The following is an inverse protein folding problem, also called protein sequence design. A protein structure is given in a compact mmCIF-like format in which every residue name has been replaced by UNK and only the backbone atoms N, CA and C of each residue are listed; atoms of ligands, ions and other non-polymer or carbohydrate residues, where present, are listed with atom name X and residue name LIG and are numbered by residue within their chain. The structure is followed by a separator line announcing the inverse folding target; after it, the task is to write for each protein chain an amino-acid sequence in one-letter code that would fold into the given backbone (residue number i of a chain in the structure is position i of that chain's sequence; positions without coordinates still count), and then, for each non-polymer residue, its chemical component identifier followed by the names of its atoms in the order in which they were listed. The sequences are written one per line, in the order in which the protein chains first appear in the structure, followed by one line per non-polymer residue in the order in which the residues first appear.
data_IF_592375716204
#
_entry.id   IF_592375716204
#
_cell.length_a   1.000
_cell.length_b   1.000
_cell.length_c   1.000
_cell.angle_alpha   90.00
_cell.angle_beta   90.00
_cell.angle_gamma   90.00
#
_symmetry.space_group_name_H-M   'P 1'
#
loop_
_entity.id
_entity.type
_entity.pdbx_description
1 polymer ?
#
# COMPACT_ATOMS: atom_id res chain seq x y z
N UNK A 1 -33.96 8.14 -4.55
CA UNK A 1 -32.76 7.98 -3.83
C UNK A 1 -32.69 7.70 -2.61
N UNK A 2 -32.03 6.24 -1.70
CA UNK A 2 -32.01 6.87 -0.12
C UNK A 2 -30.40 7.44 0.00
N UNK A 3 -31.03 8.10 1.56
CA UNK A 3 -29.87 8.62 2.17
C UNK A 3 -28.62 7.87 2.33
N UNK A 4 -29.32 5.89 2.20
CA UNK A 4 -27.81 5.48 2.50
C UNK A 4 -27.24 5.80 1.17
N UNK A 5 -27.55 5.25 -0.20
CA UNK A 5 -27.28 5.44 -1.45
C UNK A 5 -26.42 7.07 -1.31
N UNK A 6 -26.76 7.74 -1.29
CA UNK A 6 -26.09 9.60 -1.10
C UNK A 6 -24.67 9.32 -0.56
N UNK A 7 -25.06 9.01 0.61
CA UNK A 7 -23.66 8.65 1.32
C UNK A 7 -22.51 7.98 1.24
N UNK A 8 -23.53 6.71 0.42
CA UNK A 8 -22.36 5.77 -0.46
C UNK A 8 -21.58 6.63 -1.67
N UNK A 9 -22.05 6.93 -2.86
CA UNK A 9 -21.74 8.07 -3.42
C UNK A 9 -20.62 9.05 -3.04
N UNK A 10 -20.95 9.83 -2.20
CA UNK A 10 -20.28 10.57 -1.34
C UNK A 10 -18.68 10.20 -0.89
N UNK A 11 -19.19 8.96 -0.30
CA UNK A 11 -18.04 8.17 0.02
C UNK A 11 -17.00 7.47 -0.94
N UNK A 12 -17.40 7.48 -2.06
CA UNK A 12 -16.80 6.94 -3.43
C UNK A 12 -16.27 8.13 -4.06
N UNK A 13 -16.96 9.45 -4.41
CA UNK A 13 -15.97 10.39 -4.53
C UNK A 13 -14.89 10.85 -3.79
N UNK A 14 -15.02 10.74 -2.28
CA UNK A 14 -14.21 11.35 -1.31
C UNK A 14 -12.92 10.17 -1.35
N UNK A 15 -13.40 9.05 -1.80
CA UNK A 15 -12.13 7.78 -1.60
C UNK A 15 -11.43 8.39 -3.26
N UNK A 16 -11.85 8.59 -4.09
CA UNK A 16 -11.61 8.73 -5.43
C UNK A 16 -10.81 10.01 -5.45
N UNK A 17 -11.01 11.56 -4.64
CA UNK A 17 -10.22 12.27 -4.02
C UNK A 17 -8.92 11.95 -3.85
N UNK A 18 -9.02 11.41 -2.69
CA UNK A 18 -8.06 10.39 -2.29
C UNK A 18 -7.14 10.07 -2.61
N UNK A 19 -7.55 9.06 -3.71
CA UNK A 19 -6.85 7.94 -4.52
C UNK A 19 -5.85 8.78 -4.77
N UNK A 20 -6.25 9.78 -6.24
CA UNK A 20 -6.19 10.09 -7.18
C UNK A 20 -4.88 11.44 -6.69
N UNK A 21 -5.01 11.99 -5.41
CA UNK A 21 -3.82 12.72 -4.84
C UNK A 21 -2.94 11.54 -4.27
N UNK A 22 -3.40 10.59 -3.29
CA UNK A 22 -2.24 9.81 -3.54
C UNK A 22 -1.00 9.30 -4.21
N UNK A 23 -2.00 9.23 -5.56
CA UNK A 23 -1.26 8.86 -6.79
C UNK A 23 -0.12 9.40 -7.20
N UNK A 24 -0.52 11.24 -7.18
CA UNK A 24 0.11 12.51 -7.56
C UNK A 24 1.21 12.37 -6.69
N UNK A 25 0.80 12.20 -5.39
CA UNK A 25 2.61 12.74 -4.56
C UNK A 25 2.64 11.30 -4.50
N UNK A 26 2.59 9.98 -4.89
CA UNK A 26 3.49 8.33 -5.48
C UNK A 26 4.57 8.95 -6.53
N UNK A 27 3.63 9.69 -7.59
CA UNK A 27 4.53 10.12 -8.52
C UNK A 27 5.38 11.60 -8.29
N UNK A 28 5.60 12.33 -7.42
CA UNK A 28 6.22 13.14 -7.16
C UNK A 28 7.43 12.60 -6.31
N UNK A 29 6.97 11.53 -5.47
CA UNK A 29 8.30 11.04 -4.47
C UNK A 29 9.08 10.47 -5.34
N UNK A 30 10.43 10.56 -4.35
CA UNK A 30 11.77 10.39 -5.08
C UNK A 30 11.83 8.94 -5.24
N UNK A 31 12.28 8.01 -6.32
CA UNK A 31 12.67 6.51 -6.71
C UNK A 31 13.43 5.97 -5.14
N UNK A 32 12.41 4.74 -4.94
CA UNK A 32 13.53 4.32 -3.37
C UNK A 32 13.21 5.21 -2.41
N UNK A 33 12.80 5.89 -2.07
CA UNK A 33 12.57 7.00 -0.98
C UNK A 33 11.55 6.19 0.11
N UNK A 34 11.65 5.99 1.16
CA UNK A 34 10.30 5.60 2.44
C UNK A 34 9.31 6.35 2.22
N UNK A 35 8.83 7.44 1.84
CA UNK A 35 7.96 8.44 1.42
C UNK A 35 7.38 7.88 0.05
N UNK A 36 8.08 7.28 -0.82
CA UNK A 36 7.13 6.84 -1.95
C UNK A 36 6.37 5.31 -1.88
N UNK A 37 7.26 5.01 -0.95
CA UNK A 37 6.31 3.58 -0.75
C UNK A 37 5.36 4.01 0.25
N UNK A 38 5.38 5.12 1.16
CA UNK A 38 4.55 5.22 2.11
C UNK A 38 3.14 5.21 0.99
N UNK A 39 3.20 6.20 0.61
CA UNK A 39 2.32 6.73 -0.70
C UNK A 39 2.06 5.49 -1.51
N UNK A 40 2.99 4.48 -2.02
CA UNK A 40 2.30 3.65 -2.99
C UNK A 40 1.31 2.88 -2.18
N UNK A 41 1.40 2.33 -0.89
CA UNK A 41 0.21 2.16 0.36
C UNK A 41 -0.73 2.14 0.26
N UNK A 42 -0.99 3.81 0.40
CA UNK A 42 -2.14 4.67 0.54
C UNK A 42 -2.62 4.76 -0.60
N UNK A 43 -1.80 4.51 -1.70
CA UNK A 43 -2.81 4.67 -2.98
C UNK A 43 -3.27 3.44 -3.51
N UNK A 44 -2.41 1.97 -2.97
CA UNK A 44 -3.30 0.73 -3.34
C UNK A 44 -4.10 0.80 -2.44
N UNK A 45 -4.15 0.94 -1.16
CA UNK A 45 -5.43 0.57 -0.13
C UNK A 45 -6.31 1.39 -0.24
N UNK A 46 -6.72 2.66 -1.16
CA UNK A 46 -7.41 3.71 -1.25
C UNK A 46 -7.93 3.13 -2.76
N UNK A 47 -7.09 2.94 -3.65
CA UNK A 47 -8.06 1.95 -4.63
C UNK A 47 -8.49 0.55 -4.37
N UNK A 48 -8.28 -0.07 -3.33
CA UNK A 48 -8.82 -1.44 -3.38
C UNK A 48 -10.38 -0.34 -3.03
N UNK A 49 -10.75 0.14 -1.76
CA UNK A 49 -11.66 1.09 -1.14
C UNK A 49 -12.32 1.36 -2.01
N UNK A 50 -11.96 1.95 -3.08
CA UNK A 50 -13.28 2.53 -4.25
C UNK A 50 -13.65 0.79 -5.30
N UNK A 51 -12.55 0.50 -5.39
CA UNK A 51 -13.27 -1.24 -6.23
C UNK A 51 -14.33 -1.69 -5.40
N UNK A 52 -14.05 -2.32 -3.89
CA UNK A 52 -14.95 -2.83 -2.84
C UNK A 52 -16.53 -1.65 -2.83
N UNK A 53 -16.06 -0.34 -2.66
CA UNK A 53 -17.69 0.81 -2.92
C UNK A 53 -18.15 0.66 -4.32
N UNK A 54 -17.81 0.27 -5.23
CA UNK A 54 -17.91 0.29 -6.77
C UNK A 54 -18.74 -0.77 -6.88
N UNK A 55 -17.86 -2.04 -6.13
CA UNK A 55 -18.86 -3.49 -6.78
C UNK A 55 -19.93 -3.18 -5.72
N UNK A 56 -19.92 -2.93 -4.55
CA UNK A 56 -21.33 -2.56 -3.51
C UNK A 56 -22.64 -1.59 -4.20
N UNK A 57 -22.06 -0.88 -5.32
CA UNK A 57 -23.02 0.24 -5.91
C UNK A 57 -23.55 -0.78 -6.73
N UNK A 58 -22.72 -1.47 -7.63
CA UNK A 58 -23.29 -2.37 -8.54
C UNK A 58 -24.09 -3.43 -8.24
N UNK A 59 -24.00 -3.83 -7.17
CA UNK A 59 -24.48 -5.04 -6.62
C UNK A 59 -25.79 -4.30 -6.46
N UNK A 60 -26.25 -2.62 -5.77
CA UNK A 60 -27.42 -2.01 -5.41
C UNK A 60 -28.07 -1.81 -6.95
N UNK A 61 -27.38 -1.43 -8.07
CA UNK A 61 -27.97 -0.92 -9.12
C UNK A 61 -28.39 -2.15 -9.92
N UNK A 62 -27.83 -3.14 -9.61
CA UNK A 62 -28.82 -4.34 -10.50
C UNK A 62 -29.76 -5.31 -9.55
N UNK A 63 -30.27 -4.52 -7.90
CA UNK A 63 -30.69 -5.51 -7.59
C UNK A 63 -32.21 -4.19 -7.77
N UNK A 64 -32.13 -3.19 -8.10
CA UNK A 64 -32.46 -1.73 -8.65
C UNK A 64 -33.12 -1.79 -10.25
N UNK A 65 -32.66 -3.12 -10.92
CA UNK A 65 -33.09 -3.36 -12.34
C UNK A 65 -32.40 -2.64 -13.01
N UNK A 66 -31.12 -1.93 -12.68
CA UNK A 66 -30.43 -0.66 -13.64
C UNK A 66 -29.02 -1.45 -13.75
N UNK A 67 -29.08 -2.18 -15.07
CA UNK A 67 -27.58 -3.16 -15.29
C UNK A 67 -26.63 -2.14 -16.05
N UNK A 68 -27.20 -1.04 -16.94
CA UNK A 68 -26.32 -0.36 -17.32
C UNK A 68 -25.43 0.83 -16.55
N UNK A 69 -25.81 0.84 -15.48
CA UNK A 69 -25.28 1.52 -14.25
C UNK A 69 -24.33 0.75 -13.60
N UNK A 70 -24.67 -0.32 -13.04
CA UNK A 70 -24.28 -1.42 -12.72
C UNK A 70 -22.55 -2.21 -13.70
N UNK A 71 -22.75 -2.04 -15.25
CA UNK A 71 -21.94 -2.45 -15.58
C UNK A 71 -20.70 -1.16 -15.39
N UNK A 72 -20.84 0.13 -15.45
CA UNK A 72 -19.96 1.09 -15.65
C UNK A 72 -19.50 1.04 -13.89
N UNK A 73 -19.92 0.57 -13.27
CA UNK A 73 -19.46 0.39 -11.56
C UNK A 73 -18.48 -0.44 -11.16
N UNK A 74 -18.78 -1.56 -12.01
CA UNK A 74 -17.93 -3.00 -12.05
C UNK A 74 -16.79 -2.61 -13.27
N UNK A 75 -16.83 -1.79 -13.99
CA UNK A 75 -15.79 -1.27 -15.00
C UNK A 75 -14.58 -0.66 -14.41
N UNK A 76 -15.30 0.32 -13.51
CA UNK A 76 -14.56 1.11 -12.33
C UNK A 76 -13.87 0.43 -11.83
N UNK A 77 -14.45 -0.53 -10.79
CA UNK A 77 -13.66 -1.30 -9.80
C UNK A 77 -12.87 -2.48 -10.95
N UNK A 78 -13.12 -2.66 -11.83
CA UNK A 78 -11.93 -3.62 -12.78
C UNK A 78 -11.04 -2.59 -13.16
N UNK A 79 -10.93 -1.67 -13.90
CA UNK A 79 -10.10 -0.53 -13.82
C UNK A 79 -8.86 -0.88 -13.19
N UNK A 80 -9.32 -0.53 -11.60
CA UNK A 80 -8.32 -0.55 -10.79
C UNK A 80 -7.54 -1.45 -10.41
N UNK A 81 -8.29 -2.67 -10.13
CA UNK A 81 -7.36 -4.07 -9.90
C UNK A 81 -6.63 -3.88 -11.20
N UNK A 82 -6.99 -4.24 -12.42
CA UNK A 82 -5.92 -4.34 -13.22
C UNK A 82 -4.79 -3.11 -13.35
N UNK A 83 -5.01 -1.61 -12.96
CA UNK A 83 -4.16 -0.64 -13.12
C UNK A 83 -3.03 -1.34 -11.63
N UNK A 84 -3.40 -1.68 -10.69
CA UNK A 84 -2.50 -2.67 -9.59
C UNK A 84 -1.97 -3.69 -9.51
N UNK A 85 -2.76 -4.47 -10.44
CA UNK A 85 -1.34 -5.73 -11.08
C UNK A 85 -0.50 -5.62 -12.16
N UNK A 86 -0.63 -4.25 -13.14
CA UNK A 86 -0.16 -4.03 -14.13
C UNK A 86 1.62 -2.90 -13.83
N UNK A 87 0.81 -2.18 -12.26
CA UNK A 87 1.77 -1.07 -11.65
C UNK A 87 2.35 -2.21 -10.34
N UNK A 88 2.79 -3.39 -10.69
CA UNK A 88 3.26 -4.70 -9.66
C UNK A 88 5.18 -3.65 -9.94
N UNK A 89 5.19 -2.70 -8.96
CA UNK A 89 6.79 -1.79 -8.87
C UNK A 89 7.55 -2.98 -8.48
N UNK A 90 8.96 -3.31 -9.03
CA UNK A 90 9.61 -4.73 -8.58
C UNK A 90 10.70 -4.21 -7.73
N UNK A 91 11.28 -2.43 -7.69
CA UNK A 91 12.05 -1.74 -6.87
C UNK A 91 12.13 -1.34 -5.88
N UNK A 92 10.44 -1.39 -5.73
CA UNK A 92 10.40 -1.10 -3.93
C UNK A 92 10.55 -2.42 -2.78
N UNK A 93 10.62 -3.16 -3.53
CA UNK A 93 10.96 -4.56 -2.84
C UNK A 93 12.83 -4.35 -2.42
N UNK A 94 13.19 -3.45 -3.51
CA UNK A 94 14.77 -3.46 -2.60
C UNK A 94 15.44 -2.52 -1.50
N UNK A 95 14.75 -1.88 -1.67
CA UNK A 95 14.49 -0.83 -0.74
C UNK A 95 14.58 -1.58 0.55
N UNK A 96 13.46 -2.19 0.93
CA UNK A 96 13.15 -3.54 2.05
C UNK A 96 14.33 -4.51 2.38
N UNK A 97 14.71 -4.81 1.14
CA UNK A 97 16.09 -5.77 1.54
C UNK A 97 16.80 -5.08 1.72
N UNK A 98 17.10 -4.16 0.96
CA UNK A 98 18.31 -3.47 1.74
C UNK A 98 18.47 -2.77 2.91
N UNK A 99 17.02 -2.11 3.73
CA UNK A 99 16.95 -1.32 4.89
C UNK A 99 17.22 -3.03 5.99
N UNK A 100 16.63 -3.84 5.59
CA UNK A 100 16.37 -5.42 6.59
C UNK A 100 17.64 -6.06 6.62
N UNK A 101 18.52 -5.92 5.37
CA UNK A 101 19.86 -6.59 5.59
C UNK A 101 20.75 -5.20 6.39
N UNK A 102 20.90 -3.75 6.36
CA UNK A 102 20.98 -3.03 7.54
C UNK A 102 21.17 -3.42 8.75
N UNK A 103 19.48 -3.31 9.25
CA UNK A 103 19.48 -3.86 10.46
C UNK A 103 19.93 -5.04 10.78
N UNK A 104 19.68 -6.05 9.78
CA UNK A 104 20.53 -7.47 10.28
C UNK A 104 21.69 -7.30 10.93
N UNK A 105 22.53 -6.69 9.53
CA UNK A 105 23.66 -6.49 9.97
C UNK A 105 24.30 -5.82 11.81
N UNK A 106 23.20 -4.24 11.46
CA UNK A 106 23.34 -3.91 13.44
C UNK A 106 22.79 -4.65 14.40
N UNK A 107 22.18 -5.46 13.94
CA UNK A 107 21.69 -6.68 15.08
C UNK A 107 23.01 -7.48 15.20
N UNK A 108 23.03 -8.27 14.19
CA UNK A 108 24.52 -9.23 14.33
C UNK A 108 25.68 -8.75 14.71
N UNK A 109 26.50 -7.19 15.11
CA UNK A 109 27.05 -6.38 15.89
C UNK A 109 26.93 -6.66 16.91
N UNK A 110 25.98 -6.56 17.18
CA UNK A 110 25.42 -6.09 18.77
C UNK A 110 25.15 -7.59 19.46
N UNK A 111 24.91 -8.03 18.64
CA UNK A 111 24.68 -9.66 19.31
C UNK A 111 26.36 -10.09 19.95
N UNK A 112 27.19 -9.87 18.65
CA UNK A 112 28.11 -10.64 18.33
C UNK A 112 29.66 -9.47 19.68
N UNK A 113 28.79 -8.26 19.96
CA UNK A 113 29.75 -7.50 20.96
C UNK A 113 28.62 -7.60 22.16
N UNK A 114 27.86 -8.66 22.47
CA UNK A 114 27.43 -8.97 23.88
C UNK A 114 27.26 -10.48 23.79
N UNK A 115 28.09 -11.10 22.74
CA UNK A 115 28.64 -12.71 23.23
C UNK A 115 30.11 -12.52 23.65
N UNK A 116 30.56 -12.75 24.74
CA UNK A 116 31.95 -12.58 25.29
C UNK A 116 32.13 -13.75 24.40
N UNK A 117 33.84 -13.43 23.67
CA UNK A 117 35.02 -14.11 22.88
C UNK A 117 35.41 -15.03 24.47
N UNK A 118 35.31 -16.30 24.15
CA UNK A 118 35.72 -17.23 25.00
C UNK A 118 37.73 -17.06 24.48
N UNK A 119 38.40 -16.30 24.98
CA UNK A 119 39.96 -16.22 25.40
C UNK A 119 40.52 -14.61 25.32
N UNK A 120 39.55 -13.75 25.70
CA UNK A 120 39.83 -12.83 26.24
C UNK A 120 40.84 -12.73 27.57
N UNK A 121 41.45 -13.66 27.82
CA UNK A 121 41.84 -13.11 29.12
C UNK A 121 43.25 -12.14 28.96
N UNK A 122 43.13 -11.20 29.82
CA UNK A 122 43.89 -9.97 30.21
C UNK A 122 44.91 -10.64 30.68
N UNK A 123 46.42 -10.08 30.47
CA UNK A 123 47.39 -10.46 30.80
C UNK A 123 47.49 -9.99 32.27
N UNK A 124 47.45 -11.24 32.80
CA UNK A 124 47.96 -11.09 34.52
C UNK A 124 49.35 -10.40 34.49
N UNK A 125 50.04 -9.32 34.92
CA UNK A 125 51.26 -9.15 35.24
C UNK A 125 51.92 -9.77 36.56
N UNK A 126 53.25 -10.09 36.03
CA UNK A 126 54.30 -11.11 36.90
C UNK A 126 54.31 -10.22 38.29
#
# INVERSE_FOLDING_TARGET
MSIGTLLLLSAVLGANFAETYALATYRRAVRGSHQRYVWRTRYVLLACVVAVLSTVIAIIDVSAGDTVFAALWLAIAAMRVVALVLNRDKDDDDWFKRTGRAIRKGVKRVVAALTPTPGSAAPVPA
#
